data_IF_936414509339
#
_entry.id   IF_936414509339
#
_cell.length_a   1.000
_cell.length_b   1.000
_cell.length_c   1.000
_cell.angle_alpha   90.00
_cell.angle_beta   90.00
_cell.angle_gamma   90.00
#
_symmetry.space_group_name_H-M   'P 1'
#
loop_
_entity.id
_entity.type
_entity.pdbx_description
1 polymer ?
#
# COMPACT_ATOMS: atom_id res chain seq x y z
N UNK A 1 -8.24 -9.31 -8.98
CA UNK A 1 -8.08 -9.40 -7.91
C UNK A 1 -8.78 -9.06 -6.19
N UNK A 2 -9.10 -9.36 -5.54
CA UNK A 2 -10.45 -8.95 -4.63
C UNK A 2 -9.35 -7.70 -3.54
N UNK A 3 -9.80 -6.70 -4.02
CA UNK A 3 -9.63 -5.70 -2.90
C UNK A 3 -8.72 -5.59 -1.72
N UNK A 4 -9.48 -6.50 -0.79
CA UNK A 4 -8.50 -6.71 0.57
C UNK A 4 -7.28 -7.34 0.34
N UNK A 5 -6.98 -8.35 -0.67
CA UNK A 5 -5.58 -8.91 -0.99
C UNK A 5 -5.33 -8.12 -1.44
N UNK A 6 -4.89 -7.12 -2.15
CA UNK A 6 -4.55 -6.12 -2.84
C UNK A 6 -3.41 -5.08 -1.47
N UNK A 7 -4.90 -4.96 -0.47
CA UNK A 7 -4.33 -4.03 0.60
C UNK A 7 -3.52 -5.04 1.48
N UNK A 8 -3.36 -6.05 1.81
CA UNK A 8 -3.34 -7.17 2.31
C UNK A 8 -1.91 -7.62 1.72
N UNK A 9 -1.57 -7.35 0.75
CA UNK A 9 -0.19 -8.16 0.24
C UNK A 9 0.78 -6.43 0.52
N UNK A 10 0.42 -5.69 -0.41
CA UNK A 10 1.16 -4.29 -0.38
C UNK A 10 1.22 -4.19 1.09
N UNK A 11 0.50 -3.93 2.03
CA UNK A 11 0.58 -4.06 3.84
C UNK A 11 1.68 -4.77 4.47
N UNK A 12 1.60 -6.00 3.66
CA UNK A 12 3.06 -6.40 4.00
C UNK A 12 4.13 -6.52 3.61
N UNK A 13 4.00 -5.91 2.00
CA UNK A 13 5.15 -5.39 1.47
C UNK A 13 5.75 -4.43 2.00
N UNK A 14 5.07 -3.30 2.29
CA UNK A 14 5.54 -2.47 3.01
C UNK A 14 6.16 -2.75 4.32
N UNK A 15 5.21 -3.41 5.61
CA UNK A 15 6.03 -3.77 6.68
C UNK A 15 7.25 -4.59 6.41
N UNK A 16 7.66 -5.58 5.86
CA UNK A 16 8.40 -6.00 5.60
C UNK A 16 10.22 -4.84 4.84
N UNK A 17 9.54 -4.41 3.94
CA UNK A 17 10.58 -3.61 2.83
C UNK A 17 11.14 -2.84 4.14
N UNK A 18 10.53 -2.46 4.98
CA UNK A 18 10.84 -1.37 6.04
C UNK A 18 11.46 -1.78 7.28
N UNK A 19 11.16 -2.76 7.45
CA UNK A 19 11.74 -3.29 8.71
C UNK A 19 12.95 -4.23 8.37
N UNK A 20 13.00 -4.98 7.03
CA UNK A 20 14.21 -5.55 6.69
C UNK A 20 15.31 -4.71 6.49
N UNK A 21 15.35 -2.90 6.20
CA UNK A 21 16.54 -2.47 6.21
C UNK A 21 17.08 -2.00 7.45
N UNK A 22 15.71 -1.77 8.30
CA UNK A 22 16.53 -1.11 9.43
C UNK A 22 16.60 -2.24 10.74
N UNK A 23 16.66 -3.29 10.63
CA UNK A 23 17.18 -4.45 11.41
C UNK A 23 18.71 -4.93 10.82
N UNK A 24 18.81 -5.14 9.54
CA UNK A 24 19.98 -5.09 8.86
C UNK A 24 21.51 -3.86 8.38
N UNK A 25 20.31 -2.69 8.69
CA UNK A 25 21.50 -1.38 8.68
C UNK A 25 22.18 -1.40 10.09
N UNK A 26 23.59 -1.08 9.90
CA UNK A 26 24.55 -0.65 10.94
C UNK A 26 24.04 0.91 11.79
N UNK A 27 24.07 0.74 12.96
CA UNK A 27 23.33 1.34 14.14
C UNK A 27 23.46 3.14 13.78
N UNK A 28 24.75 2.99 12.88
CA UNK A 28 24.69 4.97 12.78
C UNK A 28 23.69 5.05 10.67
N UNK A 29 23.31 4.29 10.60
CA UNK A 29 22.52 3.72 9.32
C UNK A 29 21.03 4.06 9.58
N UNK A 30 20.70 3.39 11.04
CA UNK A 30 19.08 3.28 10.93
C UNK A 30 18.70 4.68 10.70
N UNK A 31 17.81 4.78 9.74
CA UNK A 31 16.74 5.47 9.79
C UNK A 31 15.12 5.07 10.17
N UNK A 32 14.74 6.84 11.55
CA UNK A 32 13.49 6.38 12.16
C UNK A 32 12.51 6.46 10.63
N UNK A 33 12.93 6.75 9.73
CA UNK A 33 11.74 7.34 8.38
C UNK A 33 11.36 5.80 8.54
N UNK A 34 11.86 4.79 8.87
CA UNK A 34 11.67 3.08 8.17
C UNK A 34 10.33 2.71 9.21
N UNK A 35 10.06 3.31 10.20
CA UNK A 35 8.88 3.55 11.53
C UNK A 35 7.52 3.62 10.62
N UNK A 36 7.52 4.60 9.50
CA UNK A 36 6.33 5.45 8.65
C UNK A 36 5.75 4.25 7.70
N UNK A 37 6.48 3.60 6.97
CA UNK A 37 6.17 2.20 6.24
C UNK A 37 5.65 1.62 6.80
N UNK A 38 6.33 0.77 8.33
CA UNK A 38 5.73 -0.03 9.42
C UNK A 38 4.27 0.39 9.78
N UNK A 39 4.10 1.96 9.77
CA UNK A 39 2.34 2.04 10.17
C UNK A 39 1.52 2.40 8.94
N UNK A 40 1.67 2.69 8.08
CA UNK A 40 1.43 2.36 7.30
C UNK A 40 0.69 1.17 6.51
N UNK A 41 1.85 0.10 6.76
CA UNK A 41 2.14 -1.84 6.48
C UNK A 41 0.91 -1.98 7.65
N UNK A 42 0.87 -1.99 8.93
CA UNK A 42 0.15 -2.63 9.70
C UNK A 42 -1.11 -1.66 9.35
N UNK A 43 -1.35 -0.62 9.44
CA UNK A 43 -2.70 -0.06 8.91
C UNK A 43 -3.60 -0.11 7.44
N UNK A 44 -2.83 -0.83 6.22
CA UNK A 44 -3.52 -1.05 5.86
C UNK A 44 -3.93 -2.66 5.82
N UNK A 45 -2.95 -3.45 6.45
CA UNK A 45 -3.30 -4.72 7.04
C UNK A 45 -4.58 -4.84 7.43
N UNK A 46 -4.54 -3.66 8.89
CA UNK A 46 -6.18 -3.66 9.96
C UNK A 46 -7.46 -3.24 8.86
N UNK A 47 -7.08 -2.25 7.73
CA UNK A 47 -8.49 -1.85 6.81
C UNK A 47 -8.60 -3.15 5.72
N UNK A 48 -8.03 -4.45 5.54
CA UNK A 48 -8.05 -5.27 4.80
C UNK A 48 -9.12 -5.80 5.66
N UNK A 49 -9.23 -6.28 7.20
CA UNK A 49 -10.50 -6.97 7.22
C UNK A 49 -11.74 -6.41 7.01
N UNK A 50 -12.16 -5.03 7.18
CA UNK A 50 -13.47 -4.53 7.69
C UNK A 50 -13.63 -4.66 5.56
N UNK A 51 -12.46 -4.43 4.50
CA UNK A 51 -12.63 -4.37 2.88
C UNK A 51 -12.98 -5.73 2.53
N UNK A 52 -12.98 -6.96 3.54
CA UNK A 52 -12.98 -8.30 2.90
C UNK A 52 -14.90 -8.24 2.82
N UNK A 53 -15.30 -7.89 4.21
CA UNK A 53 -16.57 -8.17 4.47
C UNK A 53 -17.51 -7.02 3.59
N UNK A 54 -17.49 -6.39 2.70
CA UNK A 54 -17.90 -5.78 1.28
C UNK A 54 -17.79 -4.24 2.23
N UNK A 55 -16.94 -3.36 3.24
CA UNK A 55 -17.19 -1.97 3.66
C UNK A 55 -16.33 -1.47 2.27
N UNK A 56 -17.15 -0.55 1.59
CA UNK A 56 -16.91 -0.38 0.40
C UNK A 56 -16.19 1.30 0.92
N UNK A 57 -16.81 1.92 2.26
CA UNK A 57 -15.81 3.00 2.80
C UNK A 57 -14.81 2.71 3.55
N UNK A 58 -14.30 1.52 3.99
CA UNK A 58 -13.01 1.30 4.09
C UNK A 58 -11.86 0.72 2.80
N UNK A 59 -12.90 0.64 1.92
CA UNK A 59 -12.01 0.19 0.62
C UNK A 59 -11.40 1.73 -0.14
N UNK A 60 -12.16 2.58 -0.22
CA UNK A 60 -11.67 3.85 -0.56
C UNK A 60 -10.60 4.68 0.08
N UNK A 61 -10.61 4.51 1.76
CA UNK A 61 -9.32 4.87 2.83
C UNK A 61 -8.46 4.54 2.15
N UNK A 62 -8.47 2.79 2.28
CA UNK A 62 -7.63 2.11 1.86
C UNK A 62 -6.73 2.48 0.46
N UNK A 63 -7.63 2.97 -0.56
CA UNK A 63 -7.01 3.29 -2.16
C UNK A 63 -6.41 4.72 -2.00
N UNK A 64 -6.60 5.76 -0.85
CA UNK A 64 -6.09 7.04 -0.81
C UNK A 64 -5.12 6.82 0.53
N UNK A 65 -5.13 6.17 0.90
CA UNK A 65 -4.02 5.76 1.93
C UNK A 65 -2.92 5.26 1.02
N UNK A 66 -2.97 4.30 0.88
CA UNK A 66 -2.33 3.69 -0.29
C UNK A 66 -1.30 4.89 -1.36
N UNK A 67 -2.36 5.49 -1.95
CA UNK A 67 -1.82 6.48 -2.85
C UNK A 67 -1.12 7.90 -2.24
N UNK A 68 -1.25 8.45 -1.30
CA UNK A 68 -0.74 8.96 -0.47
C UNK A 68 0.68 8.32 0.41
N UNK A 69 0.80 6.91 0.18
CA UNK A 69 2.21 6.77 0.73
C UNK A 69 3.00 6.28 -0.66
N UNK A 70 2.18 6.30 -1.59
CA UNK A 70 3.58 5.97 -2.94
C UNK A 70 4.05 7.33 -3.31
N UNK A 71 3.04 8.63 -3.19
CA UNK A 71 3.64 9.66 -3.64
C UNK A 71 4.24 10.16 -2.03
N UNK A 72 4.44 10.22 -1.23
CA UNK A 72 5.21 10.12 -0.37
C UNK A 72 6.43 9.39 -0.47
N UNK A 73 6.51 8.46 -0.55
CA UNK A 73 7.84 7.36 -0.53
C UNK A 73 8.34 7.46 -1.86
N UNK A 74 7.87 8.25 -3.05
CA UNK A 74 8.49 8.63 -3.91
C UNK A 74 9.33 9.91 -3.88
N UNK A 75 8.87 10.83 -3.54
CA UNK A 75 9.56 11.76 -2.41
C UNK A 75 10.79 12.01 -2.29
N UNK A 76 10.51 11.20 -0.97
CA UNK A 76 11.71 10.53 0.17
C UNK A 76 12.38 9.54 -0.62
N UNK A 77 12.33 8.61 -1.28
CA UNK A 77 13.00 7.52 -2.25
C UNK A 77 14.22 8.53 -3.09
N UNK A 78 13.87 9.38 -3.75
CA UNK A 78 14.55 10.26 -4.65
C UNK A 78 15.36 11.08 -3.87
N UNK A 79 14.89 11.66 -2.63
CA UNK A 79 15.68 12.83 -1.98
C UNK A 79 16.76 12.28 -0.89
N UNK A 80 16.76 10.91 -0.58
CA UNK A 80 17.46 10.28 -0.23
C UNK A 80 18.33 9.22 -0.77
N UNK A 81 17.96 9.17 -1.79
CA UNK A 81 19.06 8.00 -3.07
C UNK A 81 18.28 6.33 -2.75
N UNK A 82 17.72 6.39 -1.95
CA UNK A 82 17.18 4.82 -1.38
C UNK A 82 16.75 3.86 -2.06
N UNK A 83 17.41 2.85 -2.55
CA UNK A 83 16.60 1.55 -2.91
C UNK A 83 15.11 1.26 -2.39
N UNK A 84 15.06 0.66 -1.39
CA UNK A 84 14.12 0.21 -0.39
C UNK A 84 12.71 1.25 -0.73
N UNK A 85 13.45 2.59 -0.19
CA UNK A 85 11.79 3.45 -0.16
C UNK A 85 11.82 3.44 -1.69
N UNK A 86 12.56 3.95 -2.76
CA UNK A 86 12.04 3.64 -3.64
C UNK A 86 11.07 2.13 -4.66
N UNK A 87 11.84 1.07 -3.83
CA UNK A 87 10.78 -0.03 -4.47
C UNK A 87 9.20 -0.08 -3.52
N UNK A 88 9.17 0.22 -2.56
CA UNK A 88 8.18 0.50 -1.68
C UNK A 88 7.07 1.99 -2.44
N UNK A 89 7.53 2.65 -3.32
CA UNK A 89 6.62 3.61 -3.68
C UNK A 89 6.08 3.26 -5.19
N UNK A 90 7.33 2.10 -5.59
CA UNK A 90 6.81 1.45 -7.00
C UNK A 90 5.53 0.58 -6.44
N UNK A 91 5.88 -0.56 -5.56
CA UNK A 91 4.69 -1.60 -5.14
C UNK A 91 3.31 -0.54 -4.86
N UNK A 92 3.55 0.55 -4.01
CA UNK A 92 2.01 1.32 -3.47
C UNK A 92 1.93 1.45 -4.84
N UNK A 93 2.47 2.21 -5.66
CA UNK A 93 2.32 2.43 -7.62
C UNK A 93 1.08 1.47 -8.08
N UNK A 94 2.19 0.62 -8.15
CA UNK A 94 1.40 -0.56 -8.74
C UNK A 94 -0.41 -0.96 -7.83
N UNK A 95 -0.36 -1.07 -6.72
CA UNK A 95 -1.05 -1.47 -5.88
C UNK A 95 -2.54 -0.40 -6.57
N UNK A 96 -2.07 0.69 -6.14
CA UNK A 96 -2.97 1.87 -6.60
C UNK A 96 -3.66 1.51 -7.98
N UNK A 97 -3.00 1.44 -8.90
CA UNK A 97 -3.40 0.98 -10.16
C UNK A 97 -4.32 -0.44 -10.08
N UNK A 98 -4.05 -1.17 -9.27
CA UNK A 98 -4.78 -2.62 -9.48
C UNK A 98 -6.10 -2.29 -8.38
N UNK A 99 -6.18 -1.17 -7.31
CA UNK A 99 -7.48 -1.06 -6.97
C UNK A 99 -8.42 -0.15 -8.01
N UNK A 100 -7.71 0.78 -9.03
CA UNK A 100 -8.60 1.75 -9.89
C UNK A 100 -9.38 0.25 -10.95
N UNK A 101 -8.27 -1.09 -11.10
CA UNK A 101 -8.74 -1.96 -12.42
C UNK A 101 -10.03 -2.41 -11.65
N UNK A 102 -9.57 -2.78 -9.49
CA UNK A 102 -10.88 -3.34 -9.25
C UNK A 102 -12.34 -3.01 -9.17
N UNK A 103 -12.03 -1.38 -8.94
CA UNK A 103 -13.07 -0.72 -8.57
C UNK A 103 -13.81 -0.73 -10.39
N UNK A 104 -12.95 -0.52 -11.25
CA UNK A 104 -13.93 -0.35 -12.93
C UNK A 104 -14.68 -1.95 -12.94
N UNK A 105 -13.94 -3.06 -12.62
CA UNK A 105 -14.44 -3.84 -12.48
C UNK A 105 -15.86 -4.22 -12.23
N UNK A 106 -15.83 -4.10 -11.19
CA UNK A 106 -16.92 -4.07 -10.43
C UNK A 106 -18.24 -2.95 -10.75
N UNK A 107 -17.65 -2.05 -11.58
CA UNK A 107 -18.94 -1.01 -12.12
C UNK A 107 -19.24 -1.75 -13.31
N UNK A 108 -18.36 -2.57 -13.81
CA UNK A 108 -19.18 -3.05 -15.10
C UNK A 108 -19.67 -4.39 -14.80
N UNK A 109 -19.58 -5.25 -13.52
CA UNK A 109 -20.28 -6.41 -13.28
C UNK A 109 -21.65 -5.99 -12.89
N UNK A 110 -21.95 -4.67 -12.43
CA UNK A 110 -23.01 -3.80 -11.99
C UNK A 110 -23.67 -3.35 -12.86
N UNK A 111 -23.21 -3.36 -14.06
CA UNK A 111 -24.11 -2.96 -15.36
C UNK A 111 -24.12 -4.15 -16.48
N UNK A 112 -23.49 -5.19 -16.00
CA UNK A 112 -23.94 -6.29 -17.35
C UNK A 112 -25.22 -6.80 -16.51
N UNK A 113 -25.76 -7.02 -15.03
CA UNK A 113 -25.95 -7.71 -14.35
C UNK A 113 -27.80 -7.11 -14.72
N UNK A 114 -27.94 -5.68 -14.93
CA UNK A 114 -29.33 -4.57 -15.13
C UNK A 114 -29.71 -4.93 -16.74
N UNK A 115 -29.00 -5.23 -17.48
CA UNK A 115 -29.22 -5.83 -19.11
C UNK A 115 -29.67 -7.25 -19.06
#
# INVERSE_FOLDING_TARGET
MKEYLIMLLNGLILLLLSLIPYLMAEPDHRSPTAFIGVGIGILLIILSFPTKNENHVTAHIGVVLTLLAAIAFFIVGIKRSNTYVIIMAVTSAISTILFILGFMKRKRDRQSITK
#
